data_IF_846219457394
#
_entry.id   IF_846219457394
#
_cell.length_a   1.000
_cell.length_b   1.000
_cell.length_c   1.000
_cell.angle_alpha   90.00
_cell.angle_beta   90.00
_cell.angle_gamma   90.00
#
_symmetry.space_group_name_H-M   'P 1'
#
loop_
_entity.id
_entity.type
_entity.pdbx_description
1 polymer ?
#
# COMPACT_ATOMS: atom_id res chain seq x y z
N UNK A 1 25.28 2.81 -8.86
CA UNK A 1 24.63 2.36 -10.16
C UNK A 1 22.90 2.26 -9.47
N UNK A 2 22.16 3.78 -10.11
CA UNK A 2 21.09 3.74 -9.61
C UNK A 2 19.87 2.66 -10.22
N UNK A 3 18.72 2.21 -9.75
CA UNK A 3 18.14 1.12 -9.88
C UNK A 3 16.40 2.50 -10.00
N UNK A 4 15.67 2.56 -10.91
CA UNK A 4 14.24 3.18 -10.55
C UNK A 4 13.52 1.83 -10.58
N UNK A 5 12.86 1.46 -9.15
CA UNK A 5 11.86 0.69 -8.54
C UNK A 5 10.77 1.07 -9.38
N UNK A 6 10.15 0.66 -10.13
CA UNK A 6 8.79 0.89 -10.84
C UNK A 6 7.64 -0.36 -10.20
N UNK A 7 6.91 0.33 -9.21
CA UNK A 7 5.82 -0.24 -8.95
C UNK A 7 4.70 -1.18 -9.71
N UNK A 8 4.28 -1.65 -10.46
CA UNK A 8 3.78 -1.86 -11.54
C UNK A 8 2.52 -2.69 -11.41
N UNK A 9 1.81 -1.46 -11.12
CA UNK A 9 -0.39 -2.54 -10.41
C UNK A 9 -0.66 -2.53 -11.60
N UNK A 10 -1.21 -3.46 -11.90
CA UNK A 10 -2.40 -3.93 -13.24
C UNK A 10 -3.22 -4.11 -12.33
N UNK A 11 -4.25 -3.40 -13.11
CA UNK A 11 -5.72 -3.31 -12.61
C UNK A 11 -6.64 -3.83 -14.30
N UNK A 12 -7.08 -4.99 -13.63
CA UNK A 12 -8.49 -5.53 -14.67
C UNK A 12 -9.70 -4.34 -14.40
N UNK A 13 -9.94 -3.57 -14.98
CA UNK A 13 -10.88 -2.59 -15.16
C UNK A 13 -12.12 -3.00 -16.11
N UNK A 14 -13.26 -3.83 -15.44
CA UNK A 14 -14.66 -3.79 -16.44
C UNK A 14 -14.59 -2.46 -16.82
N UNK A 15 -14.90 -2.15 -17.91
CA UNK A 15 -15.27 -0.91 -18.60
C UNK A 15 -16.97 -0.71 -18.24
N UNK A 16 -16.95 0.97 -17.39
CA UNK A 16 -18.11 1.10 -17.09
C UNK A 16 -18.90 2.37 -16.38
N UNK A 17 -17.73 2.65 -15.51
CA UNK A 17 -18.20 3.23 -14.20
C UNK A 17 -17.37 4.76 -14.79
N UNK A 18 -17.70 5.64 -14.62
CA UNK A 18 -17.49 7.04 -15.05
C UNK A 18 -17.03 7.78 -13.18
N UNK A 19 -15.37 7.31 -13.47
CA UNK A 19 -14.65 7.24 -11.91
C UNK A 19 -13.46 7.19 -12.02
N UNK A 20 -13.46 6.45 -13.15
CA UNK A 20 -11.09 6.20 -13.16
C UNK A 20 -10.61 6.95 -13.27
N UNK A 21 -9.99 6.96 -11.90
CA UNK A 21 -8.40 8.06 -11.64
C UNK A 21 -7.25 7.65 -12.68
N UNK A 22 -7.31 8.05 -13.23
CA UNK A 22 -5.90 8.03 -14.73
C UNK A 22 -4.89 7.58 -13.51
N UNK A 23 -4.18 6.19 -14.00
CA UNK A 23 -2.92 5.35 -13.79
C UNK A 23 -1.92 6.45 -13.15
N UNK A 24 -1.64 6.81 -11.34
CA UNK A 24 -0.73 6.98 -11.25
C UNK A 24 0.60 5.69 -11.16
N UNK A 25 1.72 6.20 -12.07
CA UNK A 25 2.77 5.46 -12.03
C UNK A 25 3.70 5.97 -10.57
N UNK A 26 3.55 5.60 -9.46
CA UNK A 26 4.54 6.08 -8.49
C UNK A 26 5.68 5.59 -8.43
N UNK A 27 7.20 6.33 -9.37
CA UNK A 27 7.91 5.50 -9.14
C UNK A 27 8.86 5.96 -7.96
N UNK A 28 9.35 5.20 -7.34
CA UNK A 28 10.40 5.67 -6.10
C UNK A 28 12.09 5.53 -7.05
N UNK A 29 13.06 6.14 -6.92
CA UNK A 29 14.09 5.93 -7.45
C UNK A 29 14.89 5.71 -5.77
N UNK A 30 15.96 4.29 -5.81
CA UNK A 30 16.27 4.30 -5.03
C UNK A 30 17.85 3.70 -5.59
N UNK A 31 19.03 3.96 -4.59
CA UNK A 31 20.21 3.11 -4.31
C UNK A 31 20.65 2.02 -3.52
N UNK A 32 20.92 0.86 -4.28
CA UNK A 32 20.72 -0.11 -3.82
C UNK A 32 22.60 -0.47 -3.60
N UNK A 33 23.19 -1.36 -2.71
CA UNK A 33 23.91 -2.10 -2.93
C UNK A 33 23.79 -3.71 -2.64
N UNK A 34 24.31 -4.43 -3.23
CA UNK A 34 24.12 -6.07 -3.63
C UNK A 34 25.03 -6.40 -2.23
N UNK A 35 24.39 -7.48 -1.43
CA UNK A 35 25.21 -7.97 -0.41
C UNK A 35 25.17 -9.04 -1.17
N UNK A 36 26.47 -9.80 -1.34
CA UNK A 36 27.01 -11.24 -1.76
C UNK A 36 27.53 -12.11 -1.14
N UNK A 37 27.12 -13.22 -1.31
CA UNK A 37 27.84 -14.35 -0.28
C UNK A 37 28.66 -15.06 -0.89
N UNK A 38 29.80 -15.83 -0.51
CA UNK A 38 31.08 -16.33 -1.06
C UNK A 38 31.14 -16.62 -2.45
N UNK A 39 30.12 -17.53 -3.22
CA UNK A 39 29.85 -18.12 -4.81
C UNK A 39 29.50 -16.71 -5.11
N UNK A 40 29.33 -15.37 -4.46
CA UNK A 40 29.20 -14.18 -5.43
C UNK A 40 27.73 -13.81 -5.96
N UNK A 41 26.41 -14.93 -5.42
CA UNK A 41 24.80 -15.06 -5.20
C UNK A 41 24.90 -13.45 -4.19
N UNK A 42 23.95 -12.84 -4.75
CA UNK A 42 23.21 -12.02 -3.73
C UNK A 42 22.19 -12.42 -3.24
N UNK A 43 22.82 -12.22 -1.56
CA UNK A 43 21.24 -12.79 -0.57
C UNK A 43 21.08 -11.59 0.07
N UNK A 44 21.64 -10.36 -0.27
CA UNK A 44 20.11 -8.95 -0.04
C UNK A 44 20.80 -8.15 0.18
N UNK A 45 20.02 -7.00 -0.23
CA UNK A 45 20.36 -5.65 -0.48
C UNK A 45 19.76 -4.28 0.45
N UNK A 46 20.78 -3.70 0.63
CA UNK A 46 20.92 -2.69 1.04
C UNK A 46 20.56 -1.48 0.71
N UNK A 47 19.95 -0.81 1.08
CA UNK A 47 19.26 0.59 0.75
C UNK A 47 19.72 1.66 1.76
N UNK A 48 20.02 3.15 1.58
CA UNK A 48 19.30 4.14 2.47
C UNK A 48 18.07 4.06 3.21
N UNK A 49 18.12 4.00 4.90
CA UNK A 49 16.90 4.19 5.34
C UNK A 49 15.99 5.25 4.99
N UNK A 50 16.57 6.70 4.74
CA UNK A 50 15.46 7.26 3.89
C UNK A 50 14.88 7.14 2.45
N UNK A 51 15.09 6.20 1.85
CA UNK A 51 14.82 5.29 0.51
C UNK A 51 13.71 4.17 1.10
N UNK A 52 14.35 3.80 2.34
CA UNK A 52 13.30 2.82 2.38
C UNK A 52 11.90 3.18 3.49
N UNK A 53 12.12 4.21 4.16
CA UNK A 53 10.78 4.79 4.40
C UNK A 53 10.15 5.60 3.42
N UNK A 54 10.64 6.22 2.43
CA UNK A 54 10.00 6.09 0.99
C UNK A 54 9.17 5.52 0.26
N UNK A 55 9.71 4.14 0.24
CA UNK A 55 8.87 3.07 -0.32
C UNK A 55 7.81 2.63 0.86
N UNK A 56 8.08 2.32 2.35
CA UNK A 56 7.35 2.38 3.13
C UNK A 56 5.89 3.09 2.37
N UNK A 57 6.26 4.42 3.10
CA UNK A 57 5.08 5.34 2.83
C UNK A 57 4.44 5.36 1.28
N UNK A 58 4.94 5.16 0.41
CA UNK A 58 4.44 5.03 -0.93
C UNK A 58 3.35 3.26 -0.88
N UNK A 59 3.80 2.51 -0.40
CA UNK A 59 3.21 1.38 -0.14
C UNK A 59 1.88 1.38 0.92
N UNK A 60 1.81 2.19 2.04
CA UNK A 60 1.01 2.32 2.95
C UNK A 60 0.04 3.34 2.12
N UNK A 61 0.31 3.95 1.49
CA UNK A 61 -0.57 5.30 0.74
C UNK A 61 -1.19 4.82 -0.12
N UNK A 62 -0.90 3.42 -0.80
CA UNK A 62 -0.89 2.67 -2.13
C UNK A 62 -2.20 1.46 -1.45
N UNK A 63 -1.35 0.89 -0.58
CA UNK A 63 -2.99 0.37 0.10
C UNK A 63 -4.10 0.83 0.70
N UNK A 64 -3.75 2.17 1.42
CA UNK A 64 -4.90 2.60 2.27
C UNK A 64 -6.05 3.56 1.01
N UNK A 65 -5.44 4.17 -0.38
CA UNK A 65 -6.21 4.10 -1.28
C UNK A 65 -7.10 3.22 -1.62
N UNK A 66 -6.69 1.80 -1.57
CA UNK A 66 -7.00 0.81 -2.21
C UNK A 66 -8.08 0.15 -1.44
N UNK A 67 -7.83 0.25 -0.36
CA UNK A 67 -9.01 -0.12 1.76
C UNK A 67 -10.16 0.71 0.83
N UNK A 68 -9.70 2.19 0.53
CA UNK A 68 -10.80 3.08 0.65
C UNK A 68 -11.94 3.11 -0.74
N UNK A 69 -11.15 2.61 -1.81
CA UNK A 69 -12.19 1.85 -3.17
C UNK A 69 -12.63 1.05 -2.70
N UNK A 70 -12.21 -0.15 -2.21
CA UNK A 70 -13.23 -1.32 -1.94
C UNK A 70 -14.19 -0.94 -0.91
N UNK A 71 -14.34 -0.41 0.00
CA UNK A 71 -15.58 0.65 0.57
C UNK A 71 -16.37 1.57 0.21
N UNK A 72 -15.90 2.15 -1.31
CA UNK A 72 -16.44 3.20 -1.57
C UNK A 72 -17.73 3.08 -1.84
N UNK A 73 -18.58 1.61 -1.99
CA UNK A 73 -20.07 1.70 -1.96
C UNK A 73 -20.37 0.83 -0.65
N UNK A 74 -19.55 1.08 0.35
CA UNK A 74 -20.16 0.84 1.37
C UNK A 74 -20.96 1.89 2.16
N UNK A 75 -21.85 1.51 3.57
CA UNK A 75 -22.47 2.49 4.06
C UNK A 75 -21.78 3.39 5.22
N UNK A 76 -21.16 4.66 5.22
CA UNK A 76 -21.06 5.27 5.61
C UNK A 76 -21.57 5.94 7.36
N UNK A 77 -21.13 5.59 8.32
CA UNK A 77 -21.61 5.57 9.82
C UNK A 77 -21.20 7.57 10.17
N UNK A 78 -22.11 7.72 11.19
CA UNK A 78 -22.26 8.49 11.41
C UNK A 78 -21.18 8.30 13.17
N UNK A 79 -20.57 9.17 13.45
CA UNK A 79 -19.63 9.32 14.13
C UNK A 79 -20.12 8.28 15.62
N UNK A 80 -21.54 8.49 15.90
CA UNK A 80 -22.61 8.11 16.88
C UNK A 80 -22.68 6.80 16.43
N UNK A 81 -22.87 6.36 15.99
CA UNK A 81 -23.27 5.13 15.38
C UNK A 81 -22.08 4.13 15.15
N UNK A 82 -20.86 4.93 14.80
CA UNK A 82 -19.70 4.55 14.52
C UNK A 82 -18.99 3.44 15.88
N UNK A 83 -19.41 4.44 16.94
CA UNK A 83 -18.92 4.00 18.20
C UNK A 83 -19.80 3.10 19.01
N UNK A 84 -21.17 3.09 19.13
CA UNK A 84 -21.61 1.91 18.88
C UNK A 84 -21.43 0.93 18.56
N UNK A 85 -21.63 0.22 17.51
CA UNK A 85 -20.96 -0.56 16.19
C UNK A 85 -19.50 -1.17 16.90
N UNK A 86 -18.23 -0.29 16.97
CA UNK A 86 -17.00 -0.74 17.93
C UNK A 86 -17.53 -1.03 19.15
N UNK A 87 -18.22 -0.34 20.23
CA UNK A 87 -18.61 -0.98 21.86
C UNK A 87 -19.12 -2.17 21.77
N UNK A 88 -19.91 -2.72 20.26
CA UNK A 88 -20.76 -4.03 20.46
C UNK A 88 -19.84 -5.04 19.69
N UNK A 89 -18.97 -4.57 18.94
CA UNK A 89 -18.03 -5.76 18.51
C UNK A 89 -16.82 -5.93 19.51
N UNK A 90 -16.77 -5.02 20.69
CA UNK A 90 -15.58 -5.06 21.70
C UNK A 90 -16.42 -6.11 22.92
N UNK A 91 -17.25 -5.41 22.95
CA UNK A 91 -18.27 -6.72 23.89
C UNK A 91 -18.85 -7.92 23.53
N UNK A 92 -18.61 -8.36 22.53
CA UNK A 92 -19.17 -9.07 21.70
C UNK A 92 -17.48 -10.39 22.11
N UNK A 93 -16.46 -10.10 21.24
CA UNK A 93 -14.99 -10.60 21.36
C UNK A 93 -14.46 -10.61 23.23
N UNK A 94 -15.01 -9.97 23.97
CA UNK A 94 -14.59 -10.65 25.14
C UNK A 94 -15.79 -10.80 26.23
N UNK A 95 -17.00 -11.86 25.32
CA UNK A 95 -18.02 -12.74 26.28
C UNK A 95 -17.33 -14.10 26.01
#
# INVERSE_FOLDING_TARGET
MNLLVRFRVAWACEAGVIGCVEQGETTVEIHKHYVLDEDRNPVAVQVPFAEFQRIEQALEDYGLARLMEETEGEETLSREDALAFYQALRDELES
#
